data_IF_782428576641
#
_entry.id   IF_782428576641
#
_cell.length_a   1.000
_cell.length_b   1.000
_cell.length_c   1.000
_cell.angle_alpha   90.00
_cell.angle_beta   90.00
_cell.angle_gamma   90.00
#
_symmetry.space_group_name_H-M   'P 1'
#
loop_
_entity.id
_entity.type
_entity.pdbx_description
1 polymer ?
#
# COMPACT_ATOMS: atom_id res chain seq x y z
N UNK A 1 13.85 36.42 -38.69
CA UNK A 1 12.38 35.88 -38.17
C UNK A 1 12.61 36.15 -35.91
N UNK A 2 13.46 35.73 -36.10
CA UNK A 2 13.88 36.36 -34.02
C UNK A 2 13.38 37.80 -33.62
N UNK A 3 13.81 38.89 -33.98
CA UNK A 3 13.50 40.21 -33.21
C UNK A 3 12.64 40.41 -33.04
N UNK A 4 11.45 40.17 -34.45
CA UNK A 4 10.10 40.52 -34.34
C UNK A 4 9.36 39.55 -33.84
N UNK A 5 9.52 38.16 -33.23
CA UNK A 5 9.20 37.51 -32.31
C UNK A 5 9.32 38.22 -30.78
N UNK A 6 10.51 38.71 -30.40
CA UNK A 6 10.86 38.58 -29.38
C UNK A 6 10.27 40.26 -28.72
N UNK A 7 10.08 41.54 -30.17
CA UNK A 7 8.97 42.24 -29.56
C UNK A 7 7.51 42.25 -29.51
N UNK A 8 7.26 41.13 -30.14
CA UNK A 8 5.87 40.43 -30.29
C UNK A 8 5.32 39.99 -28.65
N UNK A 9 6.28 39.07 -28.17
CA UNK A 9 5.97 38.65 -26.54
C UNK A 9 6.17 39.96 -25.76
N UNK A 10 7.14 40.91 -26.14
CA UNK A 10 7.40 41.98 -25.17
C UNK A 10 6.10 43.17 -25.08
N UNK A 11 5.58 43.20 -26.24
CA UNK A 11 4.29 43.79 -26.38
C UNK A 11 3.22 43.39 -25.63
N UNK A 12 3.14 42.32 -25.73
CA UNK A 12 2.06 40.93 -25.14
C UNK A 12 1.96 40.82 -23.56
N UNK A 13 3.38 40.57 -23.53
CA UNK A 13 3.83 40.87 -21.87
C UNK A 13 3.59 42.32 -21.25
N UNK A 14 3.63 43.37 -21.53
CA UNK A 14 3.35 44.69 -21.37
C UNK A 14 1.90 44.86 -21.31
N UNK A 15 1.17 44.58 -22.36
CA UNK A 15 -0.80 44.11 -22.32
C UNK A 15 -1.77 43.59 -21.29
N UNK A 16 -0.85 42.33 -20.67
CA UNK A 16 -0.78 41.40 -19.74
C UNK A 16 -0.74 41.99 -18.81
N UNK A 17 0.36 42.61 -18.57
CA UNK A 17 0.52 43.94 -17.09
C UNK A 17 -0.68 44.69 -16.88
N UNK A 18 -0.83 45.20 -17.69
CA UNK A 18 -1.32 46.88 -17.72
C UNK A 18 -3.13 46.23 -17.70
N UNK A 19 -3.22 45.11 -17.54
CA UNK A 19 -4.83 44.53 -17.54
C UNK A 19 -5.40 44.41 -16.60
N UNK A 20 -6.69 45.62 -16.12
CA UNK A 20 -7.33 45.41 -15.05
C UNK A 20 -7.46 44.38 -14.13
N UNK A 21 -7.77 43.56 -15.19
CA UNK A 21 -8.36 41.87 -15.07
C UNK A 21 -7.21 41.15 -13.99
N UNK A 22 -5.82 41.10 -14.89
CA UNK A 22 -4.79 40.63 -14.27
C UNK A 22 -4.28 41.22 -12.73
N UNK A 23 -4.16 42.75 -13.25
CA UNK A 23 -3.65 43.47 -11.48
C UNK A 23 -4.54 42.93 -10.18
N UNK A 24 -5.96 43.07 -10.29
CA UNK A 24 -7.78 42.94 -9.78
C UNK A 24 -7.01 41.09 -9.29
N UNK A 25 -6.82 40.01 -10.49
CA UNK A 25 -6.47 38.55 -10.02
C UNK A 25 -5.12 38.40 -9.38
N UNK A 26 -4.18 39.26 -9.17
CA UNK A 26 -3.20 39.47 -8.64
C UNK A 26 -3.27 40.40 -7.54
N UNK A 27 -4.13 40.97 -7.24
CA UNK A 27 -4.51 41.62 -5.69
C UNK A 27 -5.63 40.80 -4.97
N UNK A 28 -5.97 39.97 -5.76
CA UNK A 28 -7.20 38.75 -5.30
C UNK A 28 -6.69 37.46 -4.80
N UNK A 29 -4.94 37.38 -5.43
CA UNK A 29 -4.11 36.21 -4.99
C UNK A 29 -3.04 36.42 -3.73
N UNK A 30 -2.82 38.02 -3.65
CA UNK A 30 -1.88 38.80 -2.49
C UNK A 30 -3.28 38.81 -1.32
N UNK A 31 -4.55 39.77 -1.40
CA UNK A 31 -5.19 38.82 -0.46
C UNK A 31 -5.73 37.99 0.00
N UNK A 32 -5.64 36.84 -0.76
CA UNK A 32 -6.05 35.55 -0.29
C UNK A 32 -4.61 35.42 0.35
N UNK A 33 -3.74 35.51 0.24
CA UNK A 33 -2.26 34.83 0.83
C UNK A 33 -2.21 35.63 2.02
N UNK A 34 -2.62 36.90 2.10
CA UNK A 34 -2.72 37.46 3.40
C UNK A 34 -3.67 37.18 4.80
N UNK A 35 -4.76 36.69 3.95
CA UNK A 35 -5.54 35.81 4.99
C UNK A 35 -5.41 34.71 5.62
N UNK A 36 -5.15 33.86 4.88
CA UNK A 36 -4.20 32.86 4.94
C UNK A 36 -2.98 32.48 5.78
N UNK A 37 -2.12 33.57 5.72
CA UNK A 37 -0.98 33.55 6.84
C UNK A 37 -1.38 34.44 7.72
N UNK A 38 -2.60 35.27 8.27
CA UNK A 38 -3.36 35.64 9.32
C UNK A 38 -3.49 34.47 9.97
N UNK A 39 -4.39 33.68 9.29
CA UNK A 39 -4.79 32.57 9.72
C UNK A 39 -3.94 31.67 10.55
N UNK A 40 -3.22 31.39 9.49
CA UNK A 40 -1.73 30.31 10.00
C UNK A 40 -1.05 31.02 11.19
N UNK A 41 -0.42 32.11 11.30
CA UNK A 41 -0.07 32.80 12.50
C UNK A 41 -1.26 32.79 13.29
N UNK A 42 -2.64 32.95 13.56
CA UNK A 42 -3.10 33.10 14.62
C UNK A 42 -3.28 31.44 15.23
N UNK A 43 -3.49 30.43 14.36
CA UNK A 43 -3.40 29.51 14.60
C UNK A 43 -1.99 28.59 15.00
N UNK A 44 -0.95 28.99 15.26
CA UNK A 44 0.35 29.30 15.06
C UNK A 44 -0.05 29.77 16.85
N UNK A 45 0.09 30.66 17.00
CA UNK A 45 -0.11 31.37 18.44
C UNK A 45 -1.04 31.00 19.49
N UNK A 46 -1.84 30.28 19.08
CA UNK A 46 -2.99 29.60 19.44
C UNK A 46 -2.51 28.59 20.42
N UNK A 47 -1.82 27.42 19.25
CA UNK A 47 -1.28 26.11 19.40
C UNK A 47 0.18 26.81 20.87
N UNK A 48 0.76 27.60 20.67
CA UNK A 48 1.81 27.84 21.33
C UNK A 48 1.44 28.85 22.87
N UNK A 49 0.22 29.17 22.91
CA UNK A 49 -0.26 29.85 23.91
C UNK A 49 -1.08 28.56 25.09
N UNK A 50 -1.35 27.56 24.60
CA UNK A 50 -2.21 26.27 25.24
C UNK A 50 -1.56 25.29 24.87
N UNK A 51 -0.67 24.81 25.05
CA UNK A 51 -0.21 23.22 24.16
C UNK A 51 -0.71 22.69 24.95
N UNK A 52 -1.15 21.91 26.54
CA UNK A 52 -2.39 21.06 26.61
C UNK A 52 -3.26 20.74 25.89
N UNK A 53 -4.49 22.12 25.79
CA UNK A 53 -5.43 22.09 25.26
C UNK A 53 -5.56 21.61 23.89
N UNK A 54 -4.58 21.90 23.25
CA UNK A 54 -3.99 21.79 21.65
C UNK A 54 -4.23 20.37 21.66
N UNK A 55 -2.99 19.47 22.29
CA UNK A 55 -2.71 18.05 22.41
C UNK A 55 -3.72 17.33 22.50
N UNK A 56 -4.34 17.75 23.76
CA UNK A 56 -5.65 17.30 24.18
C UNK A 56 -6.84 17.00 23.28
N UNK A 57 -7.27 18.00 22.93
CA UNK A 57 -8.31 17.83 21.70
C UNK A 57 -7.94 16.90 20.62
N UNK A 58 -6.40 17.54 20.17
CA UNK A 58 -5.93 16.58 19.17
C UNK A 58 -5.75 15.19 19.03
N UNK A 59 -5.90 14.49 20.17
CA UNK A 59 -5.58 13.36 20.64
C UNK A 59 -7.12 12.70 21.09
N UNK A 60 -8.38 13.15 21.32
CA UNK A 60 -9.55 13.09 21.44
C UNK A 60 -10.08 12.95 19.66
N UNK A 61 -10.03 13.59 19.37
CA UNK A 61 -10.31 13.66 17.37
C UNK A 61 -9.06 12.74 16.95
N UNK A 62 -8.13 12.21 17.22
CA UNK A 62 -6.89 11.17 16.90
C UNK A 62 -8.05 9.91 17.59
N UNK A 63 -8.09 10.09 18.24
CA UNK A 63 -8.63 8.71 19.08
C UNK A 63 -10.44 8.31 18.68
N UNK A 64 -10.88 9.55 18.25
CA UNK A 64 -12.30 9.26 17.45
C UNK A 64 -11.87 8.80 16.08
N UNK A 65 -11.29 9.81 15.14
CA UNK A 65 -10.63 8.70 14.28
C UNK A 65 -10.40 7.54 14.01
N UNK A 66 -9.00 7.02 14.77
CA UNK A 66 -8.77 5.55 15.08
C UNK A 66 -10.17 4.74 15.24
N UNK A 67 -11.08 5.33 16.37
CA UNK A 67 -12.30 4.17 16.27
C UNK A 67 -13.27 3.99 15.03
N UNK A 68 -13.69 5.07 14.39
CA UNK A 68 -14.45 5.56 13.12
C UNK A 68 -13.75 4.34 11.92
N UNK A 69 -12.85 4.32 11.94
CA UNK A 69 -11.42 3.75 10.82
C UNK A 69 -11.77 2.24 11.27
N UNK A 70 -12.49 1.69 12.29
CA UNK A 70 -13.03 0.27 12.52
C UNK A 70 -14.06 -0.66 12.05
N UNK A 71 -14.82 0.67 11.25
CA UNK A 71 -15.98 0.37 10.62
C UNK A 71 -15.99 1.07 9.22
N UNK A 72 -14.84 1.67 9.02
CA UNK A 72 -14.66 1.85 7.01
C UNK A 72 -14.70 0.23 6.20
N UNK A 73 -15.92 0.28 5.55
CA UNK A 73 -15.74 -1.02 4.43
C UNK A 73 -14.65 -0.03 3.56
N UNK A 74 -13.94 -1.41 2.96
CA UNK A 74 -12.99 -1.17 1.58
C UNK A 74 -13.64 -1.51 0.61
N UNK A 75 -14.02 -1.02 -0.36
CA UNK A 75 -14.81 -1.39 -1.84
C UNK A 75 -13.68 -2.32 -2.02
N UNK A 76 -13.75 -3.55 -2.56
CA UNK A 76 -13.26 -4.43 -2.99
C UNK A 76 -13.79 -4.85 -4.27
N UNK A 77 -14.48 -4.35 -4.84
CA UNK A 77 -15.16 -4.81 -5.99
C UNK A 77 -14.45 -4.53 -7.06
N UNK A 78 -14.09 -5.68 -7.57
CA UNK A 78 -12.91 -4.84 -9.09
C UNK A 78 -13.92 -4.25 -10.38
N UNK A 79 -15.30 -4.10 -10.04
CA UNK A 79 -16.25 -3.85 -11.32
C UNK A 79 -15.86 -2.28 -10.82
N UNK A 80 -15.91 -1.83 -9.34
CA UNK A 80 -16.01 -0.58 -9.59
C UNK A 80 -14.92 0.61 -9.39
N UNK A 81 -13.82 -0.62 -9.25
CA UNK A 81 -12.34 0.45 -9.05
C UNK A 81 -12.19 0.31 -10.64
N UNK A 82 -12.41 0.00 -12.09
CA UNK A 82 -12.58 0.07 -13.18
C UNK A 82 -13.65 0.85 -13.89
N UNK A 83 -12.89 1.82 -15.01
CA UNK A 83 -13.58 2.69 -15.64
C UNK A 83 -15.18 2.10 -16.52
N UNK A 84 -16.23 2.07 -16.56
CA UNK A 84 -17.20 1.40 -16.85
C UNK A 84 -17.35 1.58 -18.30
N UNK A 85 -16.97 1.99 -19.04
CA UNK A 85 -16.63 1.86 -20.42
C UNK A 85 -15.79 1.48 -21.15
N UNK A 86 -15.43 0.44 -20.30
CA UNK A 86 -13.78 -0.42 -20.71
C UNK A 86 -14.22 -1.53 -21.44
N UNK A 87 -13.70 -1.77 -23.07
CA UNK A 87 -14.52 -2.65 -23.81
C UNK A 87 -14.11 -4.24 -22.96
N UNK A 88 -13.20 -4.38 -22.23
CA UNK A 88 -12.89 -5.31 -22.10
C UNK A 88 -13.88 -5.61 -20.43
N UNK A 89 -14.22 -5.07 -19.95
CA UNK A 89 -15.35 -5.03 -19.09
C UNK A 89 -17.00 -5.38 -19.16
N UNK A 90 -17.14 -5.00 -21.03
CA UNK A 90 -18.17 -4.92 -21.39
C UNK A 90 -18.26 -6.99 -21.75
N UNK A 91 -16.98 -7.25 -22.29
CA UNK A 91 -16.82 -8.39 -22.62
C UNK A 91 -16.46 -9.72 -21.62
N UNK A 92 -16.02 -9.00 -20.20
CA UNK A 92 -16.23 -9.85 -18.85
C UNK A 92 -17.92 -9.73 -18.78
N UNK A 93 -18.44 -8.94 -18.37
CA UNK A 93 -19.93 -8.88 -18.31
C UNK A 93 -20.67 -9.51 -19.62
N UNK A 94 -20.51 -9.32 -20.43
CA UNK A 94 -21.13 -10.34 -21.61
C UNK A 94 -21.04 -11.69 -21.24
N UNK A 95 -19.85 -12.47 -21.11
CA UNK A 95 -19.23 -13.57 -20.73
C UNK A 95 -20.39 -14.51 -20.04
N UNK A 96 -19.85 -13.27 -18.70
CA UNK A 96 -20.78 -13.51 -17.39
C UNK A 96 -21.94 -14.27 -17.63
N UNK A 97 -22.58 -13.12 -18.39
CA UNK A 97 -24.36 -12.92 -18.54
C UNK A 97 -24.60 -14.32 -19.25
N UNK A 98 -23.88 -15.07 -20.04
CA UNK A 98 -23.71 -15.87 -21.26
C UNK A 98 -23.43 -17.24 -20.35
N UNK A 99 -22.72 -17.08 -19.90
CA UNK A 99 -22.36 -19.03 -19.14
C UNK A 99 -21.84 -18.63 -17.52
N UNK A 100 -22.38 -17.56 -16.99
CA UNK A 100 -23.02 -17.55 -15.61
C UNK A 100 -21.32 -17.63 -14.34
N UNK A 101 -20.05 -17.09 -15.36
CA UNK A 101 -19.01 -17.67 -15.00
C UNK A 101 -17.66 -16.34 -15.25
N UNK A 102 -17.23 -15.56 -14.89
CA UNK A 102 -15.82 -14.75 -15.05
C UNK A 102 -14.57 -14.71 -14.98
N UNK A 103 -14.20 -15.69 -14.15
CA UNK A 103 -13.41 -16.44 -13.85
C UNK A 103 -13.04 -18.25 -13.48
N UNK A 104 -11.93 -17.80 -12.85
CA UNK A 104 -11.61 -19.65 -12.16
C UNK A 104 -10.86 -19.56 -11.14
N UNK A 105 -11.37 -20.97 -10.14
CA UNK A 105 -10.93 -21.15 -8.95
C UNK A 105 -10.12 -22.56 -8.93
N UNK A 106 -8.95 -22.99 -9.35
CA UNK A 106 -8.56 -24.59 -9.26
C UNK A 106 -8.30 -25.43 -7.73
N UNK A 107 -8.42 -26.22 -7.95
CA UNK A 107 -7.85 -27.38 -6.66
C UNK A 107 -6.27 -28.01 -7.28
N UNK A 108 -5.68 -27.81 -7.18
CA UNK A 108 -4.21 -28.34 -7.79
C UNK A 108 -4.12 -29.96 -6.68
N UNK A 109 -4.49 -30.74 -7.52
CA UNK A 109 -4.08 -32.36 -6.42
C UNK A 109 -2.66 -32.80 -7.16
N UNK A 110 -2.07 -33.29 -5.82
CA UNK A 110 -0.81 -34.06 -5.80
C UNK A 110 -0.89 -35.13 -5.97
N UNK A 111 -0.32 -36.04 -6.17
CA UNK A 111 -0.17 -37.92 -5.76
C UNK A 111 0.82 -38.44 -6.26
N UNK A 112 1.15 -39.99 -5.71
CA UNK A 112 1.80 -40.74 -6.79
C UNK A 112 1.29 -40.59 -8.28
N UNK A 113 0.36 -41.27 -8.35
CA UNK A 113 -0.32 -41.18 -9.63
C UNK A 113 -2.15 -40.70 -9.22
N UNK A 114 -2.26 -39.62 -9.95
CA UNK A 114 -3.53 -39.36 -10.02
C UNK A 114 -4.53 -39.86 -10.52
N UNK A 115 -4.48 -40.95 -11.61
CA UNK A 115 -4.84 -41.35 -12.41
C UNK A 115 -5.42 -42.85 -11.66
N UNK A 116 -5.11 -43.37 -9.86
CA UNK A 116 -5.52 -43.93 -9.50
C UNK A 116 -7.27 -43.86 -9.38
N UNK A 117 -8.27 -44.93 -9.25
CA UNK A 117 -9.56 -44.94 -8.88
C UNK A 117 -9.84 -43.94 -7.48
N UNK A 118 -9.24 -44.34 -6.50
CA UNK A 118 -9.19 -43.95 -5.13
C UNK A 118 -9.14 -42.51 -5.18
N UNK A 119 -8.26 -41.73 -5.97
CA UNK A 119 -7.58 -40.41 -6.10
C UNK A 119 -8.95 -39.89 -7.04
N UNK A 120 -9.24 -40.34 -8.01
CA UNK A 120 -10.21 -39.94 -8.98
C UNK A 120 -11.74 -39.72 -8.46
N UNK A 121 -12.13 -40.81 -7.34
CA UNK A 121 -13.40 -41.19 -6.77
C UNK A 121 -13.53 -40.46 -5.59
N UNK A 122 -12.11 -39.62 -5.31
CA UNK A 122 -12.34 -38.78 -3.39
C UNK A 122 -12.36 -37.39 -4.84
N UNK A 123 -12.03 -36.81 -6.10
CA UNK A 123 -12.18 -36.24 -6.55
C UNK A 123 -13.34 -35.56 -7.14
N UNK A 124 -14.08 -36.60 -7.82
CA UNK A 124 -15.36 -36.72 -7.92
C UNK A 124 -15.99 -36.18 -6.69
N UNK A 125 -16.32 -36.87 -5.80
CA UNK A 125 -17.44 -36.98 -4.71
C UNK A 125 -16.70 -35.26 -3.72
N UNK A 126 -15.54 -34.97 -3.82
CA UNK A 126 -15.17 -33.28 -3.83
C UNK A 126 -15.56 -32.64 -4.35
N UNK A 127 -15.52 -32.67 -5.75
CA UNK A 127 -15.87 -31.65 -6.85
C UNK A 127 -17.80 -31.32 -6.62
N UNK A 128 -18.26 -32.53 -6.27
CA UNK A 128 -19.64 -32.84 -6.38
C UNK A 128 -20.54 -32.37 -5.28
N UNK A 129 -19.55 -32.08 -3.85
CA UNK A 129 -20.10 -31.71 -2.82
C UNK A 129 -19.99 -29.97 -2.55
N UNK A 130 -18.57 -30.24 -3.35
CA UNK A 130 -18.37 -28.25 -3.15
C UNK A 130 -19.69 -27.69 -3.91
N UNK A 131 -19.78 -28.13 -5.36
CA UNK A 131 -20.66 -27.49 -6.45
C UNK A 131 -22.13 -28.04 -5.41
N UNK A 132 -22.45 -28.41 -4.58
CA UNK A 132 -24.27 -28.69 -4.25
C UNK A 132 -24.08 -27.50 -3.17
N UNK A 133 -23.00 -27.46 -2.07
CA UNK A 133 -22.75 -26.88 -1.46
C UNK A 133 -22.94 -25.20 -1.63
N UNK A 134 -22.18 -24.88 -2.37
CA UNK A 134 -22.08 -23.31 -3.57
C UNK A 134 -23.38 -23.06 -3.92
N UNK A 135 -24.46 -24.19 -4.01
CA UNK A 135 -25.87 -23.73 -4.72
C UNK A 135 -26.03 -24.42 -6.14
N UNK A 136 -24.98 -24.91 -6.55
CA UNK A 136 -25.39 -25.16 -7.70
C UNK A 136 -26.04 -26.97 -8.07
N UNK A 137 -27.39 -26.90 -8.75
CA UNK A 137 -28.23 -28.11 -8.95
C UNK A 137 -27.70 -28.64 -10.17
N UNK A 138 -27.77 -29.88 -10.38
CA UNK A 138 -26.92 -30.33 -11.44
C UNK A 138 -28.24 -30.58 -12.60
N UNK A 139 -29.35 -31.13 -11.53
CA UNK A 139 -30.78 -31.45 -12.41
C UNK A 139 -31.44 -30.02 -13.12
N UNK A 140 -30.97 -28.44 -12.77
CA UNK A 140 -31.40 -27.13 -13.69
C UNK A 140 -29.96 -27.00 -14.27
N UNK A 141 -30.07 -27.14 -15.59
CA UNK A 141 -29.23 -27.02 -16.80
C UNK A 141 -28.66 -25.48 -16.84
N UNK A 142 -29.63 -24.70 -16.33
CA UNK A 142 -29.33 -23.33 -16.44
C UNK A 142 -29.29 -22.74 -15.06
N UNK A 143 -28.65 -23.67 -14.06
CA UNK A 143 -28.42 -23.08 -12.70
C UNK A 143 -27.37 -22.35 -12.28
N UNK A 144 -26.22 -22.28 -13.66
CA UNK A 144 -25.01 -20.88 -13.41
C UNK A 144 -26.20 -19.81 -14.03
N UNK A 145 -26.98 -19.81 -14.71
CA UNK A 145 -27.35 -18.89 -15.39
C UNK A 145 -28.40 -18.23 -14.37
N UNK A 146 -28.73 -18.51 -13.15
CA UNK A 146 -29.68 -18.00 -12.34
C UNK A 146 -29.50 -16.94 -12.13
N UNK A 147 -30.44 -15.57 -12.33
CA UNK A 147 -30.40 -14.03 -12.10
C UNK A 147 -30.65 -13.73 -10.82
N UNK A 148 -31.99 -14.91 -10.03
CA UNK A 148 -31.80 -14.71 -8.67
C UNK A 148 -31.81 -15.21 -7.62
N UNK A 149 -31.10 -16.50 -7.51
CA UNK A 149 -30.01 -16.67 -6.93
C UNK A 149 -28.93 -17.60 -7.02
N UNK A 150 -27.76 -17.53 -8.01
CA UNK A 150 -26.91 -17.96 -8.56
C UNK A 150 -25.66 -18.30 -7.74
N UNK A 151 -25.59 -19.78 -8.01
CA UNK A 151 -24.75 -20.06 -7.59
C UNK A 151 -23.08 -19.85 -7.19
N UNK A 152 -22.48 -19.93 -6.18
CA UNK A 152 -21.26 -19.14 -5.82
C UNK A 152 -20.03 -19.86 -6.83
N UNK A 153 -20.11 -21.07 -7.16
CA UNK A 153 -19.26 -21.77 -8.16
C UNK A 153 -20.01 -22.79 -8.43
N UNK A 154 -19.64 -22.73 -10.50
CA UNK A 154 -20.19 -23.60 -11.29
C UNK A 154 -18.41 -24.55 -11.97
N UNK A 155 -19.47 -25.65 -12.47
CA UNK A 155 -18.61 -26.70 -12.74
C UNK A 155 -17.74 -25.91 -14.04
N UNK A 156 -16.22 -26.10 -14.05
CA UNK A 156 -15.56 -25.68 -15.06
C UNK A 156 -14.45 -27.13 -15.01
N UNK A 157 -13.78 -27.28 -16.85
CA UNK A 157 -13.61 -28.24 -16.96
C UNK A 157 -11.85 -28.90 -16.17
N UNK A 158 -12.52 -30.19 -15.31
CA UNK A 158 -11.54 -31.02 -14.51
C UNK A 158 -11.75 -32.59 -15.05
N UNK A 159 -10.32 -32.98 -14.27
CA UNK A 159 -10.18 -34.41 -14.77
C UNK A 159 -10.71 -35.40 -14.84
N UNK A 160 -11.98 -35.28 -13.61
CA UNK A 160 -13.17 -36.13 -13.11
C UNK A 160 -14.04 -35.75 -14.48
N UNK A 161 -14.19 -34.48 -15.00
CA UNK A 161 -15.08 -34.86 -15.98
C UNK A 161 -14.98 -35.73 -17.63
N UNK A 162 -13.70 -35.90 -17.97
CA UNK A 162 -13.37 -36.93 -18.68
C UNK A 162 -13.91 -38.29 -18.48
N UNK A 163 -14.24 -38.49 -17.14
CA UNK A 163 -14.96 -39.76 -16.39
C UNK A 163 -16.46 -39.27 -15.79
N UNK A 164 -17.64 -40.62 -15.77
CA UNK A 164 -18.77 -40.18 -15.72
C UNK A 164 -18.64 -40.55 -14.17
N UNK A 165 -19.52 -38.70 -14.06
CA UNK A 165 -20.00 -38.61 -12.67
C UNK A 165 -20.32 -39.40 -11.79
N UNK A 166 -20.24 -39.73 -10.55
CA UNK A 166 -20.94 -40.50 -9.63
C UNK A 166 -20.23 -42.22 -8.46
N UNK A 167 -19.28 -42.48 -10.52
CA UNK A 167 -18.42 -43.66 -9.97
C UNK A 167 -17.19 -43.99 -10.60
N UNK A 168 -16.19 -44.35 -9.23
CA UNK A 168 -14.73 -44.22 -9.63
C UNK A 168 -14.60 -45.52 -10.97
N UNK A 169 -13.86 -44.93 -12.35
CA UNK A 169 -13.51 -45.44 -13.38
C UNK A 169 -12.93 -46.65 -12.95
N UNK A 170 -12.70 -47.87 -13.73
CA UNK A 170 -11.91 -48.31 -13.74
C UNK A 170 -10.59 -48.40 -14.24
N UNK A 171 -9.34 -49.04 -13.90
CA UNK A 171 -7.72 -48.74 -14.09
C UNK A 171 -7.82 -48.63 -15.26
N UNK A 172 -8.78 -49.90 -15.67
CA UNK A 172 -8.48 -49.84 -17.50
C UNK A 172 -9.30 -48.54 -18.39
N UNK A 173 -10.23 -48.30 -18.03
CA UNK A 173 -11.06 -47.54 -18.49
C UNK A 173 -10.09 -45.90 -18.53
N UNK A 174 -9.58 -45.73 -17.00
CA UNK A 174 -9.25 -44.78 -16.94
C UNK A 174 -7.55 -44.70 -18.50
N UNK A 175 -7.04 -45.55 -18.48
CA UNK A 175 -5.79 -45.62 -19.82
C UNK A 175 -6.23 -45.56 -21.21
N UNK A 176 -7.35 -46.45 -21.10
CA UNK A 176 -8.01 -46.21 -22.27
C UNK A 176 -8.52 -44.75 -23.08
N UNK A 177 -9.18 -44.37 -22.00
CA UNK A 177 -9.42 -42.93 -22.66
C UNK A 177 -8.51 -41.85 -22.67
N UNK A 178 -7.56 -41.98 -21.73
CA UNK A 178 -6.02 -41.19 -21.70
C UNK A 178 -5.55 -41.28 -22.78
N UNK A 179 -5.26 -42.33 -23.27
CA UNK A 179 -4.74 -43.16 -24.88
C UNK A 179 -5.08 -42.24 -26.13
N UNK A 180 -6.83 -41.78 -25.91
CA UNK A 180 -7.54 -41.45 -27.43
C UNK A 180 -8.04 -40.08 -26.82
N UNK A 181 -8.25 -39.31 -25.94
CA UNK A 181 -8.29 -37.82 -25.34
C UNK A 181 -7.02 -37.14 -26.08
N UNK A 182 -7.70 -36.27 -27.32
CA UNK A 182 -6.14 -35.48 -27.56
C UNK A 182 -5.49 -34.71 -26.65
N UNK A 183 -3.74 -34.75 -26.45
CA UNK A 183 -2.91 -34.13 -25.91
C UNK A 183 -3.04 -32.84 -24.73
N UNK A 184 -3.51 -31.50 -25.96
CA UNK A 184 -4.15 -30.75 -25.53
C UNK A 184 -5.22 -30.28 -24.79
N UNK A 185 -6.31 -31.69 -24.40
CA UNK A 185 -7.40 -31.67 -23.81
C UNK A 185 -6.43 -31.78 -22.22
N UNK A 186 -5.79 -32.89 -22.45
CA UNK A 186 -5.17 -32.95 -20.93
C UNK A 186 -4.12 -32.44 -20.67
N UNK A 187 -3.41 -31.69 -20.94
CA UNK A 187 -2.61 -30.77 -20.97
C UNK A 187 -2.99 -29.24 -20.04
N UNK A 188 -4.70 -29.35 -19.66
CA UNK A 188 -5.11 -28.52 -19.12
C UNK A 188 -5.84 -29.27 -17.67
N UNK A 189 -5.49 -30.67 -17.39
CA UNK A 189 -6.45 -31.26 -16.29
C UNK A 189 -4.79 -31.73 -15.67
N UNK A 190 -4.25 -32.06 -15.90
CA UNK A 190 -3.30 -33.82 -15.85
C UNK A 190 -2.20 -33.37 -16.30
N UNK A 191 -0.95 -33.51 -15.25
CA UNK A 191 0.52 -33.33 -15.49
C UNK A 191 0.81 -34.77 -16.25
N UNK A 192 1.84 -34.79 -17.43
CA UNK A 192 2.28 -35.88 -18.24
C UNK A 192 3.04 -36.81 -17.55
N UNK A 193 3.65 -36.61 -16.11
CA UNK A 193 3.91 -37.49 -15.17
C UNK A 193 2.58 -37.98 -14.33
N UNK A 194 1.35 -37.91 -14.51
CA UNK A 194 0.12 -37.86 -13.84
C UNK A 194 0.36 -37.74 -12.13
N UNK A 195 1.35 -36.80 -12.21
CA UNK A 195 1.49 -36.71 -10.66
C UNK A 195 0.68 -35.22 -9.65
N UNK A 196 -0.45 -34.58 -10.24
CA UNK A 196 -0.28 -33.28 -10.75
C UNK A 196 -2.07 -33.55 -11.81
N UNK A 197 -2.99 -32.82 -10.93
CA UNK A 197 -3.92 -32.87 -11.80
C UNK A 197 -4.77 -31.75 -11.13
N UNK A 198 -5.42 -30.89 -11.90
CA UNK A 198 -6.80 -30.01 -11.76
C UNK A 198 -7.86 -29.90 -11.60
N UNK A 199 -8.26 -29.39 -10.63
CA UNK A 199 -9.81 -29.77 -10.33
C UNK A 199 -10.63 -28.06 -10.68
N UNK A 200 -10.80 -27.22 -11.66
CA UNK A 200 -11.04 -26.15 -12.09
C UNK A 200 -12.97 -26.03 -11.48
N UNK A 201 -12.98 -24.94 -10.83
CA UNK A 201 -14.23 -24.15 -10.84
C UNK A 201 -14.86 -22.88 -11.24
N UNK A 202 -15.81 -22.51 -12.06
CA UNK A 202 -16.01 -21.90 -12.55
C UNK A 202 -16.44 -20.74 -11.02
N UNK A 203 -16.09 -18.99 -11.16
CA UNK A 203 -16.40 -18.78 -9.93
C UNK A 203 -16.86 -17.01 -10.84
N UNK A 204 -17.70 -16.23 -10.33
CA UNK A 204 -18.56 -15.30 -10.58
C UNK A 204 -17.51 -13.77 -10.00
N UNK A 205 -17.78 -12.70 -10.93
CA UNK A 205 -17.27 -11.36 -10.52
C UNK A 205 -18.41 -10.86 -9.45
N UNK A 206 -17.53 -11.24 -8.09
CA UNK A 206 -18.22 -10.35 -6.85
C UNK A 206 -17.16 -9.80 -6.26
N UNK A 207 -17.85 -9.22 -4.72
CA UNK A 207 -17.00 -9.19 -4.11
C UNK A 207 -15.90 -9.40 -3.69
N UNK A 208 -14.83 -9.00 -3.00
CA UNK A 208 -13.91 -10.01 -2.91
C UNK A 208 -13.89 -10.60 -1.40
N UNK A 209 -14.80 -9.71 -0.60
CA UNK A 209 -15.35 -10.60 0.93
C UNK A 209 -15.99 -11.68 0.72
N UNK A 210 -17.03 -11.78 -0.41
CA UNK A 210 -18.11 -13.21 -0.98
C UNK A 210 -17.04 -14.05 -1.62
N UNK A 211 -15.98 -13.37 -2.22
CA UNK A 211 -14.74 -14.57 -2.90
C UNK A 211 -13.79 -14.98 -2.31
N UNK A 212 -13.49 -14.35 -0.52
CA UNK A 212 -13.00 -15.11 0.36
C UNK A 212 -13.85 -15.97 1.23
N UNK A 213 -15.06 -15.54 1.17
CA UNK A 213 -16.31 -16.72 1.88
C UNK A 213 -16.01 -18.29 1.47
N UNK A 214 -15.89 -18.33 -0.34
CA UNK A 214 -16.26 -19.21 -1.15
C UNK A 214 -14.82 -20.42 -1.15
N UNK A 215 -13.56 -19.35 -0.86
CA UNK A 215 -12.28 -20.01 -0.59
C UNK A 215 -12.14 -20.47 0.54
N UNK A 216 -12.74 -19.69 1.80
CA UNK A 216 -12.05 -20.24 3.10
C UNK A 216 -13.16 -22.40 2.78
N UNK A 217 -14.11 -21.88 2.49
CA UNK A 217 -15.35 -22.65 2.32
C UNK A 217 -14.59 -24.18 1.54
N UNK A 218 -14.30 -23.38 0.48
CA UNK A 218 -13.56 -24.68 -0.33
C UNK A 218 -12.25 -25.15 0.61
N UNK A 219 -11.54 -24.48 1.23
CA UNK A 219 -10.17 -24.74 2.08
C UNK A 219 -10.88 -25.94 3.33
N UNK A 220 -11.91 -25.33 3.73
CA UNK A 220 -12.48 -26.28 4.94
C UNK A 220 -12.74 -27.32 4.62
N UNK A 221 -13.44 -27.56 3.18
CA UNK A 221 -13.79 -29.12 3.09
C UNK A 221 -13.04 -29.91 2.61
N UNK A 222 -11.87 -29.51 2.49
CA UNK A 222 -10.27 -30.01 1.32
C UNK A 222 -9.92 -31.54 2.51
N UNK A 223 -10.56 -32.66 2.05
CA UNK A 223 -10.17 -34.07 2.80
C UNK A 223 -9.78 -34.96 2.49
N UNK A 224 -8.11 -34.21 1.20
CA UNK A 224 -7.83 -35.40 0.94
C UNK A 224 -7.37 -36.86 1.15
N UNK A 225 -7.19 -37.81 0.56
CA UNK A 225 -7.06 -39.46 1.47
C UNK A 225 -5.43 -39.49 1.74
N UNK A 226 -5.01 -40.22 2.23
CA UNK A 226 -3.39 -40.72 3.08
C UNK A 226 -2.39 -40.29 1.25
N UNK A 227 -1.48 -39.71 1.54
CA UNK A 227 -0.27 -39.41 0.48
C UNK A 227 -0.91 -38.52 -0.85
N UNK A 228 -2.35 -38.20 -0.34
CA UNK A 228 -2.63 -36.95 -1.65
C UNK A 228 -2.44 -35.31 -0.86
N UNK A 229 -1.54 -34.37 -1.94
CA UNK A 229 -1.87 -33.00 -1.45
C UNK A 229 -1.99 -32.40 -2.22
N UNK A 230 -3.66 -32.23 -1.81
CA UNK A 230 -4.76 -31.01 -2.33
C UNK A 230 -4.83 -29.41 -2.01
N UNK A 231 -4.84 -28.39 -2.77
CA UNK A 231 -4.37 -27.39 -2.31
C UNK A 231 -5.42 -25.88 -3.42
N UNK A 232 -5.96 -25.39 -2.70
CA UNK A 232 -6.74 -24.23 -3.53
C UNK A 232 -5.80 -23.08 -4.04
N UNK A 233 -6.24 -23.08 -5.48
CA UNK A 233 -5.22 -22.27 -5.87
C UNK A 233 -6.14 -21.01 -7.12
N UNK A 234 -5.36 -20.04 -8.09
CA UNK A 234 -6.00 -19.80 -8.48
C UNK A 234 -5.74 -17.74 -8.60
N UNK A 235 -6.14 -16.99 -9.13
CA UNK A 235 -6.19 -15.22 -9.04
C UNK A 235 -6.83 -15.05 -8.09
N UNK A 236 -8.28 -15.51 -7.93
CA UNK A 236 -9.05 -14.68 -6.92
C UNK A 236 -8.89 -15.04 -5.54
N UNK A 237 -8.25 -16.77 -5.13
CA UNK A 237 -7.59 -16.97 -4.03
C UNK A 237 -6.30 -16.09 -3.54
N UNK A 238 -5.68 -15.87 -4.33
CA UNK A 238 -4.35 -15.13 -4.14
C UNK A 238 -4.89 -13.59 -3.66
N UNK A 239 -6.23 -12.78 -4.47
CA UNK A 239 -6.55 -11.71 -4.63
C UNK A 239 -7.52 -11.65 -3.18
N UNK A 240 -8.19 -12.74 -2.75
CA UNK A 240 -9.10 -12.81 -1.81
C UNK A 240 -8.79 -12.45 -0.09
N UNK A 241 -7.49 -13.75 -0.54
CA UNK A 241 -6.15 -13.43 0.42
C UNK A 241 -5.16 -12.64 1.40
N UNK A 242 -5.08 -11.84 0.32
CA UNK A 242 -4.02 -10.77 0.07
C UNK A 242 -5.12 -9.98 0.51
N UNK A 243 -6.53 -9.25 0.01
CA UNK A 243 -7.65 -8.49 0.96
C UNK A 243 -8.22 -8.66 1.92
N UNK A 244 -8.18 -10.06 2.53
CA UNK A 244 -8.74 -10.37 3.78
C UNK A 244 -7.22 -10.48 4.56
N UNK A 245 -6.24 -10.11 4.65
CA UNK A 245 -5.64 -9.60 5.61
C UNK A 245 -5.33 -8.40 5.88
N UNK A 246 -5.72 -7.63 4.62
CA UNK A 246 -5.70 -5.67 4.57
C UNK A 246 -7.12 -5.55 4.94
N UNK A 247 -7.97 -6.21 5.10
CA UNK A 247 -9.15 -5.89 5.67
C UNK A 247 -9.66 -6.17 7.00
N UNK A 248 -8.96 -6.80 7.23
CA UNK A 248 -9.27 -7.17 9.12
C UNK A 248 -8.55 -5.52 9.97
N UNK A 249 -9.55 -5.35 10.74
CA UNK A 249 -9.22 -4.19 11.48
C UNK A 249 -8.15 -4.36 12.89
N UNK A 250 -7.93 -5.84 13.35
CA UNK A 250 -6.77 -6.06 13.79
C UNK A 250 -5.66 -6.08 13.88
N UNK A 251 -5.51 -6.40 12.04
CA UNK A 251 -4.05 -7.18 11.27
C UNK A 251 -3.85 -5.11 10.84
N UNK A 252 -4.92 -4.30 11.02
CA UNK A 252 -4.69 -2.83 10.65
C UNK A 252 -3.77 -2.26 11.99
N UNK A 253 -4.83 -2.23 12.60
CA UNK A 253 -4.39 -2.01 13.99
C UNK A 253 -2.97 -2.12 14.48
N UNK A 254 -2.24 -3.35 14.47
CA UNK A 254 -1.30 -3.96 14.45
C UNK A 254 0.26 -3.17 13.23
N UNK A 255 -0.42 -3.06 12.46
CA UNK A 255 0.82 -2.25 11.32
C UNK A 255 0.98 -0.94 11.67
N UNK A 256 -0.12 -0.37 11.92
CA UNK A 256 -0.19 0.96 12.49
C UNK A 256 0.90 1.14 13.57
N UNK A 257 0.52 0.61 14.70
CA UNK A 257 1.58 0.55 16.27
C UNK A 257 3.00 -0.08 15.61
N UNK A 258 3.31 -0.97 15.06
CA UNK A 258 3.99 -1.56 14.70
C UNK A 258 5.49 -0.75 13.83
N UNK A 259 4.29 0.41 12.89
CA UNK A 259 4.69 1.26 12.13
C UNK A 259 5.35 2.23 12.86
N UNK A 260 4.13 2.91 13.99
CA UNK A 260 4.61 4.26 15.07
C UNK A 260 6.24 3.87 15.81
N UNK A 261 6.21 2.00 16.47
CA UNK A 261 6.87 1.95 17.28
C UNK A 261 8.27 1.99 16.03
N UNK A 262 8.57 1.53 15.40
CA UNK A 262 9.94 1.64 14.58
C UNK A 262 10.24 2.91 14.29
N UNK A 263 9.35 3.83 13.92
CA UNK A 263 10.03 5.38 13.65
C UNK A 263 10.39 5.93 15.11
N UNK A 264 9.84 5.28 16.45
CA UNK A 264 10.23 5.66 17.42
C UNK A 264 10.94 5.00 18.06
N UNK A 265 11.64 4.01 17.51
CA UNK A 265 13.17 3.10 17.58
C UNK A 265 13.92 4.14 16.80
N UNK A 266 13.64 4.30 15.58
CA UNK A 266 14.65 4.81 14.59
C UNK A 266 14.81 6.30 15.10
N UNK A 267 14.51 6.84 15.76
CA UNK A 267 13.94 8.46 16.24
C UNK A 267 15.00 8.47 17.67
N UNK A 268 14.66 6.79 18.14
CA UNK A 268 15.65 7.19 19.98
C UNK A 268 16.89 6.66 19.25
N UNK A 269 16.95 6.04 18.03
CA UNK A 269 18.47 5.53 17.85
C UNK A 269 19.24 6.77 17.02
N UNK A 270 18.77 7.16 16.63
CA UNK A 270 19.45 8.59 15.75
C UNK A 270 19.43 9.84 17.09
N UNK A 271 18.48 10.23 18.02
CA UNK A 271 18.95 11.69 18.63
C UNK A 271 19.09 11.30 20.36
N UNK A 272 19.44 9.91 21.00
CA UNK A 272 19.66 8.96 21.58
C UNK A 272 19.04 9.94 23.02
N UNK A 273 17.77 10.60 23.03
CA UNK A 273 17.08 10.86 23.57
C UNK A 273 15.71 10.54 23.33
N UNK A 274 15.20 9.92 24.83
CA UNK A 274 13.86 9.34 24.54
C UNK A 274 12.44 9.94 24.78
N UNK A 275 12.91 11.58 25.31
CA UNK A 275 12.24 12.53 25.00
C UNK A 275 11.90 13.38 23.66
N UNK A 276 12.98 13.06 22.62
CA UNK A 276 13.11 13.95 21.57
C UNK A 276 12.58 13.16 20.60
N UNK A 277 12.62 11.82 20.96
CA UNK A 277 11.91 11.04 19.76
C UNK A 277 10.37 10.95 20.00
N UNK A 278 9.67 11.07 21.95
CA UNK A 278 8.38 10.92 21.93
C UNK A 278 7.39 12.40 21.27
N UNK A 279 8.35 13.50 21.15
CA UNK A 279 7.97 14.99 20.76
C UNK A 279 7.78 14.71 19.55
N UNK A 280 8.54 14.29 18.53
CA UNK A 280 8.77 14.20 17.63
C UNK A 280 7.19 13.10 16.48
N UNK A 281 7.61 12.50 17.78
CA UNK A 281 6.25 10.85 17.87
C UNK A 281 4.53 12.14 17.60
N UNK A 282 4.46 12.34 18.44
CA UNK A 282 3.18 13.32 18.93
C UNK A 282 2.39 13.79 17.49
N UNK A 283 3.18 14.51 17.23
CA UNK A 283 1.66 15.04 15.99
C UNK A 283 1.86 14.37 14.45
N UNK A 284 3.39 12.88 14.75
CA UNK A 284 2.65 12.20 13.96
C UNK A 284 1.79 11.15 14.19
N UNK A 285 1.43 10.79 15.25
CA UNK A 285 0.31 9.68 15.63
C UNK A 285 -1.14 10.33 15.87
N UNK A 286 -0.85 11.80 16.01
CA UNK A 286 -2.47 12.55 15.75
C UNK A 286 -2.71 12.79 14.52
N UNK A 287 -1.73 13.19 13.46
CA UNK A 287 -1.75 13.16 12.22
C UNK A 287 -2.56 11.73 10.81
N UNK A 288 -2.34 10.90 12.04
CA UNK A 288 -2.43 9.41 11.09
C UNK A 288 -3.96 9.47 11.75
N UNK A 289 -4.17 9.44 13.27
CA UNK A 289 -6.02 9.34 13.62
C UNK A 289 -6.34 10.49 13.06
N UNK A 290 -5.68 11.48 12.58
CA UNK A 290 -7.01 12.29 11.83
C UNK A 290 -6.78 12.16 10.22
N UNK A 291 -6.20 11.33 9.62
CA UNK A 291 -6.33 11.36 8.35
C UNK A 291 -7.37 10.22 8.29
N UNK A 292 -7.74 8.69 9.11
CA UNK A 292 -8.27 8.25 9.41
C UNK A 292 -9.77 9.06 9.25
N UNK A 293 -9.94 9.66 10.61
CA UNK A 293 -11.52 9.98 10.91
C UNK A 293 -11.82 11.25 9.57
N UNK A 294 -11.08 11.89 8.65
CA UNK A 294 -11.39 12.85 7.78
C UNK A 294 -11.50 12.21 6.33
N UNK A 295 -10.95 10.99 6.47
CA UNK A 295 -11.17 9.36 5.41
C UNK A 295 -12.48 9.62 5.83
N UNK A 296 -12.74 8.76 7.07
CA UNK A 296 -14.09 8.28 7.24
C UNK A 296 -15.15 8.95 6.97
N UNK A 297 -15.28 10.66 7.06
CA UNK A 297 -16.34 11.39 6.84
C UNK A 297 -16.18 11.95 5.20
N UNK A 298 -15.15 11.68 4.82
CA UNK A 298 -15.77 11.81 3.29
C UNK A 298 -16.48 10.78 2.62
N UNK A 299 -16.06 9.33 3.21
CA UNK A 299 -16.80 8.07 2.78
C UNK A 299 -18.16 8.03 3.26
N UNK A 300 -18.72 8.78 3.83
CA UNK A 300 -20.13 9.01 4.44
C UNK A 300 -20.96 10.44 3.89
N UNK A 301 -19.91 11.21 2.53
CA UNK A 301 -20.80 12.06 2.02
C UNK A 301 -20.64 12.01 1.04
N UNK A 302 -22.60 12.48 0.50
CA UNK A 302 -23.02 11.48 -1.01
C UNK A 302 -22.66 12.71 -1.87
N UNK A 303 -22.60 12.29 -3.19
CA UNK A 303 -21.96 13.03 -3.89
C UNK A 303 -20.96 12.83 -4.58
N UNK A 304 -20.18 13.57 -5.71
CA UNK A 304 -18.43 14.23 -6.38
C UNK A 304 -17.56 13.58 -5.21
N UNK A 305 -18.16 13.85 -4.19
CA UNK A 305 -16.90 13.76 -2.70
C UNK A 305 -16.88 12.62 -1.81
N UNK A 306 -18.15 11.49 -2.24
CA UNK A 306 -17.95 9.89 -2.17
C UNK A 306 -16.50 9.20 -2.45
N UNK A 307 -15.69 8.89 -1.54
CA UNK A 307 -14.59 8.80 -2.27
C UNK A 307 -14.49 7.13 -0.85
N UNK A 308 -14.75 5.92 -1.56
CA UNK A 308 -14.75 4.96 -1.32
C UNK A 308 -13.27 4.42 -1.06
N UNK A 309 -12.58 3.77 0.15
CA UNK A 309 -11.77 3.28 0.43
C UNK A 309 -11.51 1.73 -0.24
N UNK A 310 -10.32 1.90 -1.36
CA UNK A 310 -9.83 0.68 -1.83
C UNK A 310 -8.78 -0.07 -1.16
N UNK A 311 -8.08 -1.11 -1.84
CA UNK A 311 -7.30 -1.69 -1.30
C UNK A 311 -5.74 -1.15 -1.40
N UNK A 312 -5.51 0.46 -2.45
CA UNK A 312 -4.67 0.79 -2.14
C UNK A 312 -4.24 1.67 -1.26
N UNK A 313 -5.69 2.23 -0.38
CA UNK A 313 -5.78 3.19 0.71
C UNK A 313 -5.33 2.64 1.75
N UNK A 314 -5.41 1.50 1.89
CA UNK A 314 -4.58 0.55 2.85
C UNK A 314 -3.66 0.80 3.24
N UNK A 315 -2.52 1.40 2.27
CA UNK A 315 -0.92 1.75 2.47
C UNK A 315 -1.05 3.20 3.26
N UNK A 316 -1.85 4.00 2.86
CA UNK A 316 -1.86 5.08 2.67
C UNK A 316 -2.02 5.54 4.75
N UNK A 317 -2.19 4.46 5.64
CA UNK A 317 -1.47 5.32 6.83
C UNK A 317 0.36 4.95 7.21
N UNK A 318 0.59 4.40 6.34
CA UNK A 318 1.96 4.20 6.53
C UNK A 318 2.82 5.39 5.11
N UNK A 319 1.93 5.72 4.47
CA UNK A 319 2.35 7.09 3.80
C UNK A 319 2.31 8.58 4.89
N UNK A 320 1.01 8.34 5.40
CA UNK A 320 0.77 9.60 6.57
C UNK A 320 1.66 9.52 7.39
N UNK A 321 1.79 8.29 7.87
CA UNK A 321 3.27 8.34 8.73
C UNK A 321 4.96 8.73 8.70
N UNK A 322 5.19 8.30 7.27
CA UNK A 322 6.34 8.84 6.50
C UNK A 322 6.11 10.23 5.92
N UNK A 323 5.35 10.94 6.00
CA UNK A 323 5.20 11.94 5.43
C UNK A 323 5.33 12.81 6.72
N UNK A 324 4.53 12.79 7.68
CA UNK A 324 4.25 13.20 8.98
C UNK A 324 5.70 13.33 9.67
N UNK A 325 6.50 11.97 9.52
CA UNK A 325 7.86 11.95 10.08
C UNK A 325 8.60 13.19 9.61
N UNK A 326 8.94 13.37 7.82
CA UNK A 326 9.85 14.20 7.67
C UNK A 326 9.60 15.19 7.88
N UNK A 327 8.59 15.48 8.05
CA UNK A 327 8.29 17.45 8.48
C UNK A 327 8.64 17.95 10.12
N UNK A 328 7.86 16.41 10.95
CA UNK A 328 8.06 17.16 12.41
C UNK A 328 9.86 16.68 13.05
N UNK A 329 10.43 16.17 11.77
CA UNK A 329 12.43 15.03 12.43
C UNK A 329 12.55 16.99 11.76
N UNK A 330 12.48 17.07 10.87
CA UNK A 330 12.98 18.59 10.16
C UNK A 330 12.99 19.88 10.93
N UNK A 331 11.35 20.20 11.50
CA UNK A 331 10.88 21.33 12.44
C UNK A 331 11.88 21.33 13.37
N UNK A 332 11.69 20.02 13.95
CA UNK A 332 12.17 19.63 15.76
C UNK A 332 13.62 19.50 15.56
N UNK A 333 14.24 19.11 14.28
CA UNK A 333 15.74 19.47 14.55
C UNK A 333 15.93 20.79 14.53
N UNK A 334 15.49 21.62 13.64
CA UNK A 334 15.64 22.92 13.71
C UNK A 334 15.67 23.91 14.63
N UNK A 335 14.40 23.41 15.55
CA UNK A 335 13.96 23.90 16.79
C UNK A 335 15.07 23.63 17.90
N UNK A 336 15.56 22.36 17.91
CA UNK A 336 16.41 21.94 18.52
C UNK A 336 17.93 22.78 18.98
N UNK A 337 18.47 23.10 17.51
CA UNK A 337 19.34 23.80 16.56
C UNK A 337 19.33 25.57 16.89
N UNK A 338 18.32 25.99 16.98
CA UNK A 338 18.33 26.99 17.65
C UNK A 338 18.08 27.16 19.42
N UNK A 339 17.37 26.26 19.93
CA UNK A 339 17.44 26.24 21.71
C UNK A 339 19.25 26.29 21.99
N UNK A 340 19.73 25.59 21.19
CA UNK A 340 21.20 25.03 21.14
C UNK A 340 21.83 26.68 21.05
N UNK A 341 21.82 27.08 20.39
CA UNK A 341 22.26 28.54 19.73
C UNK A 341 21.77 29.65 21.26
N UNK A 342 21.49 29.07 22.03
CA UNK A 342 20.62 30.30 23.40
C UNK A 342 19.24 30.69 23.24
N UNK A 343 18.42 30.59 22.37
CA UNK A 343 16.91 31.27 21.96
C UNK A 343 16.44 30.31 22.89
N UNK A 344 15.12 31.44 23.61
CA UNK A 344 14.17 30.68 24.41
C UNK A 344 13.21 30.08 23.98
N UNK A 345 12.23 28.99 23.69
CA UNK A 345 11.34 27.88 23.77
C UNK A 345 10.82 28.96 22.39
N UNK A 346 10.03 30.03 23.37
CA UNK A 346 9.35 30.85 22.03
C UNK A 346 9.65 31.50 20.47
N UNK A 347 10.80 32.26 21.25
CA UNK A 347 11.71 32.78 20.09
C UNK A 347 12.41 31.41 19.11
N UNK A 348 13.02 30.52 20.04
CA UNK A 348 13.43 29.08 18.65
C UNK A 348 11.83 28.73 17.71
N UNK A 349 11.00 28.76 18.38
CA UNK A 349 9.97 28.32 17.14
C UNK A 349 9.59 29.31 16.39
N UNK A 350 9.85 30.59 16.75
CA UNK A 350 9.62 31.60 15.70
C UNK A 350 10.63 31.62 14.75
N UNK A 351 11.90 31.37 15.13
CA UNK A 351 13.10 31.23 14.17
C UNK A 351 13.18 30.04 13.13
N UNK A 352 12.25 28.89 13.74
CA UNK A 352 12.56 28.02 13.19
C UNK A 352 11.29 27.69 11.98
N UNK A 353 10.02 28.18 12.44
CA UNK A 353 8.83 28.76 11.57
C UNK A 353 9.25 29.63 10.26
N UNK A 354 10.15 30.53 10.52
CA UNK A 354 10.31 31.69 9.88
C UNK A 354 10.85 31.07 8.67
N UNK A 355 11.77 30.41 8.79
CA UNK A 355 12.83 29.52 7.85
C UNK A 355 12.87 28.22 7.53
N UNK A 356 12.43 27.19 8.51
CA UNK A 356 12.68 26.08 7.61
C UNK A 356 10.67 25.52 7.76
N UNK A 357 10.43 26.50 8.57
CA UNK A 357 8.47 26.53 8.56
C UNK A 357 8.11 26.21 7.22
N UNK A 358 8.30 27.90 6.45
CA UNK A 358 8.00 28.15 5.02
C UNK A 358 9.03 26.88 4.01
N UNK A 359 10.25 26.55 3.95
CA UNK A 359 10.27 25.36 3.48
C UNK A 359 9.70 24.57 3.02
N UNK A 360 9.51 23.34 4.48
CA UNK A 360 8.38 22.72 4.74
C UNK A 360 7.07 22.32 4.03
N UNK A 361 6.29 23.63 4.35
CA UNK A 361 4.92 24.05 3.58
C UNK A 361 5.21 24.17 1.94
N UNK A 362 6.04 24.74 1.53
CA UNK A 362 6.59 24.63 0.07
C UNK A 362 6.63 23.00 -0.21
N UNK A 363 7.62 22.27 -0.22
CA UNK A 363 7.77 20.76 -0.23
C UNK A 363 6.65 19.94 0.18
N UNK A 364 5.57 20.36 0.97
CA UNK A 364 4.33 19.73 1.16
C UNK A 364 3.39 20.36 0.19
N UNK A 365 3.31 21.00 -0.22
CA UNK A 365 2.51 21.88 -1.64
C UNK A 365 2.73 21.15 -2.79
N UNK A 366 4.30 21.24 -2.70
CA UNK A 366 4.53 20.36 -4.05
C UNK A 366 4.66 18.70 -4.30
N UNK A 367 4.45 18.10 -3.01
CA UNK A 367 3.85 16.64 -2.67
C UNK A 367 2.49 16.39 -3.34
N UNK A 368 1.97 17.18 -2.24
CA UNK A 368 0.22 17.48 -2.47
C UNK A 368 0.06 18.12 -4.19
N UNK A 369 0.78 18.68 -4.63
CA UNK A 369 0.52 19.17 -6.33
C UNK A 369 0.79 17.58 -7.27
N UNK A 370 1.94 17.35 -6.68
CA UNK A 370 2.44 15.57 -7.42
C UNK A 370 1.08 14.49 -7.53
N UNK A 371 0.69 14.42 -6.31
CA UNK A 371 -0.27 13.64 -6.19
C UNK A 371 -2.06 13.84 -6.69
N UNK A 372 -2.30 15.03 -6.29
CA UNK A 372 -3.40 15.65 -7.17
C UNK A 372 -3.41 15.37 -8.82
N UNK A 373 -2.19 15.26 -9.13
CA UNK A 373 -2.28 15.01 -10.65
C UNK A 373 -3.05 13.70 -11.01
N UNK A 374 -2.97 12.58 -9.83
CA UNK A 374 -3.52 11.35 -10.22
C UNK A 374 -5.09 11.50 -10.29
N UNK A 375 -5.87 12.57 -9.47
CA UNK A 375 -7.36 12.71 -9.77
C UNK A 375 -7.40 12.69 -11.05
N UNK A 376 -7.06 13.23 -12.05
CA UNK A 376 -7.23 13.54 -13.58
C UNK A 376 -7.20 12.19 -14.29
N UNK A 377 -6.75 10.87 -13.15
CA UNK A 377 -6.96 9.92 -14.16
C UNK A 377 -8.27 9.57 -14.48
N UNK A 378 -8.77 8.40 -15.52
CA UNK A 378 -10.13 7.89 -16.28
C UNK A 378 -10.05 6.64 -15.09
N UNK A 379 -9.04 6.24 -14.77
CA UNK A 379 -8.99 5.09 -13.48
C UNK A 379 -9.45 5.44 -12.52
N UNK A 380 -11.01 4.56 -11.79
CA UNK A 380 -11.57 5.54 -10.81
C UNK A 380 -10.52 4.59 -9.68
N UNK A 381 -9.74 3.74 -9.44
CA UNK A 381 -8.98 3.09 -8.27
C UNK A 381 -7.72 4.55 -8.16
N UNK A 382 -7.21 5.02 -9.13
CA UNK A 382 -6.59 5.76 -9.44
C UNK A 382 -6.63 7.23 -8.69
N UNK A 383 -7.92 7.53 -9.16
CA UNK A 383 -8.66 8.74 -9.13
C UNK A 383 -9.03 9.21 -7.44
N UNK A 384 -9.48 8.08 -6.81
CA UNK A 384 -9.80 7.83 -5.70
C UNK A 384 -8.47 8.09 -4.99
N UNK A 385 -7.50 7.14 -5.38
CA UNK A 385 -6.32 7.13 -4.48
C UNK A 385 -5.87 8.55 -4.34
N UNK A 386 -5.74 9.08 -5.75
CA UNK A 386 -5.23 10.64 -5.71
C UNK A 386 -5.99 11.67 -4.43
N UNK A 387 -7.09 11.38 -4.47
CA UNK A 387 -8.27 12.45 -3.50
C UNK A 387 -7.55 12.07 -2.38
N UNK A 388 -7.69 10.82 -1.77
CA UNK A 388 -7.51 10.24 -0.58
C UNK A 388 -5.68 10.97 -0.25
N UNK A 389 -5.12 10.74 -1.52
CA UNK A 389 -3.93 11.29 -0.83
C UNK A 389 -3.45 12.49 -0.92
N UNK A 390 -4.03 13.10 -1.37
CA UNK A 390 -3.75 14.90 -1.41
C UNK A 390 -4.28 15.46 -0.07
N UNK A 391 -5.63 14.50 0.97
CA UNK A 391 -6.23 14.80 1.78
C UNK A 391 -5.32 14.66 2.90
N UNK A 392 -4.93 13.39 3.14
CA UNK A 392 -3.88 12.44 3.97
C UNK A 392 -2.52 13.73 3.88
N UNK A 393 -1.60 14.01 2.71
CA UNK A 393 -0.62 14.76 3.08
C UNK A 393 -0.71 16.47 3.69
N UNK A 394 -2.14 16.66 2.86
CA UNK A 394 -2.59 18.00 3.42
C UNK A 394 -2.89 17.72 5.29
N UNK A 395 -3.54 17.01 5.63
CA UNK A 395 -3.98 16.79 6.95
C UNK A 395 -2.38 16.34 8.09
N UNK A 396 -1.38 15.72 7.23
CA UNK A 396 -0.52 15.70 7.68
C UNK A 396 0.29 16.69 8.22
N UNK A 397 0.74 17.62 6.48
CA UNK A 397 1.41 18.81 6.96
C UNK A 397 0.94 19.81 7.76
N UNK A 398 -0.18 19.96 7.63
CA UNK A 398 -1.28 20.99 8.81
C UNK A 398 -0.92 20.33 9.95
N UNK A 399 -1.39 19.28 10.00
CA UNK A 399 -0.78 18.43 11.74
C UNK A 399 0.11 18.69 12.18
N UNK A 400 1.42 18.14 11.75
CA UNK A 400 2.41 18.72 11.92
C UNK A 400 3.08 19.87 12.28
N UNK A 401 2.11 20.85 11.47
CA UNK A 401 2.77 22.80 11.67
C UNK A 401 2.24 23.07 12.65
N UNK A 402 0.59 22.67 13.22
CA UNK A 402 0.36 22.89 14.43
C UNK A 402 0.59 22.28 15.70
N UNK A 403 0.67 20.90 15.65
CA UNK A 403 0.81 20.41 16.70
C UNK A 403 2.36 20.49 16.86
N UNK A 404 3.04 20.44 16.77
CA UNK A 404 4.69 20.50 16.72
C UNK A 404 4.73 21.75 17.89
N UNK A 405 4.43 22.55 17.62
CA UNK A 405 4.95 23.47 18.51
C UNK A 405 4.50 23.71 19.84
N UNK A 406 3.25 23.13 19.57
CA UNK A 406 2.52 22.83 21.54
C UNK A 406 3.05 21.35 22.24
N UNK A 407 3.84 20.35 21.30
CA UNK A 407 4.39 18.98 21.83
C UNK A 407 5.61 19.66 22.18
N UNK A 408 6.67 20.55 21.68
CA UNK A 408 7.78 20.76 22.06
C UNK A 408 7.39 21.72 23.41
N UNK A 409 6.46 22.59 23.25
CA UNK A 409 6.46 23.43 24.35
C UNK A 409 6.26 22.85 25.97
N UNK A 410 5.02 21.92 25.86
CA UNK A 410 5.04 20.60 26.74
C UNK A 410 6.03 20.16 26.64
N UNK A 411 6.43 19.58 25.97
CA UNK A 411 8.12 18.84 26.41
C UNK A 411 9.45 19.78 27.47
N UNK A 412 9.40 20.97 26.83
CA UNK A 412 10.49 22.06 27.51
C UNK A 412 9.95 21.87 28.88
N UNK A 413 8.62 21.86 29.83
CA UNK A 413 7.68 22.16 30.79
C UNK A 413 8.10 20.77 31.45
N UNK A 414 8.70 19.53 30.92
CA UNK A 414 8.69 18.28 31.79
C UNK A 414 10.46 18.19 31.82
N UNK A 415 10.92 18.99 30.99
CA UNK A 415 12.66 19.20 31.03
C UNK A 415 13.42 19.50 29.67
N UNK A 416 14.63 19.99 29.71
CA UNK A 416 15.03 21.01 28.25
C UNK A 416 15.31 19.54 27.68
N UNK A 417 14.98 20.16 26.45
CA UNK A 417 15.11 18.62 25.07
C UNK A 417 16.39 19.11 24.72
N UNK A 418 17.68 18.41 25.05
CA UNK A 418 18.54 18.17 24.51
C UNK A 418 18.71 17.03 23.93
N UNK A 419 19.17 17.37 22.20
CA UNK A 419 19.47 15.93 21.18
C UNK A 419 21.18 16.02 21.75
N UNK A 420 21.34 14.29 21.42
CA UNK A 420 22.79 14.06 21.27
C UNK A 420 22.76 13.37 20.24
N UNK A 421 22.51 13.95 18.93
CA UNK A 421 22.90 13.35 17.68
C UNK A 421 23.92 12.97 17.22
N UNK A 422 24.18 11.95 16.63
CA UNK A 422 25.03 10.89 16.35
C UNK A 422 26.00 11.99 15.12
N UNK A 423 27.02 12.24 15.17
CA UNK A 423 27.68 12.98 14.57
C UNK A 423 28.56 12.47 13.18
N UNK A 424 27.34 12.53 12.04
CA UNK A 424 27.69 11.33 10.77
C UNK A 424 28.75 11.59 10.47
N UNK A 425 29.85 12.61 10.65
CA UNK A 425 31.03 12.23 10.36
C UNK A 425 32.17 11.73 11.10
N UNK A 426 31.34 11.45 12.63
CA UNK A 426 32.00 10.41 13.58
C UNK A 426 31.66 8.82 13.15
N UNK A 427 30.53 9.07 12.40
CA UNK A 427 29.99 7.57 12.34
C UNK A 427 30.74 6.98 11.30
N UNK A 428 31.18 7.73 10.18
CA UNK A 428 31.85 7.84 8.81
C UNK A 428 32.99 7.37 9.01
N UNK A 429 33.78 8.49 9.92
CA UNK A 429 35.13 7.87 10.36
C UNK A 429 35.54 7.18 10.68
N UNK A 430 34.37 6.26 12.17
CA UNK A 430 34.41 5.21 12.87
C UNK A 430 34.42 4.01 12.14
N UNK A 431 33.38 4.15 11.02
CA UNK A 431 32.83 2.69 9.91
C UNK A 431 34.26 2.67 8.89
N UNK A 432 34.75 4.02 8.29
CA UNK A 432 36.04 3.45 7.62
C UNK A 432 37.10 3.43 8.36
N UNK A 433 37.37 3.60 9.66
CA UNK A 433 38.37 3.19 10.45
C UNK A 433 38.50 1.82 10.88
N UNK A 434 37.43 1.17 10.95
CA UNK A 434 36.83 0.09 11.06
C UNK A 434 37.46 -1.13 10.21
N UNK A 435 36.74 -0.50 8.98
CA UNK A 435 36.88 -1.37 7.64
C UNK A 435 38.42 -1.53 7.02
N UNK A 436 38.84 -0.08 7.17
CA UNK A 436 40.64 0.32 6.81
C UNK A 436 41.32 -0.73 7.47
N UNK A 437 41.06 -0.49 8.84
CA UNK A 437 41.93 -2.25 9.91
C UNK A 437 42.34 -3.34 9.50
N UNK A 438 40.61 -3.50 8.99
CA UNK A 438 40.32 -5.33 8.55
C UNK A 438 40.70 -5.58 7.02
N UNK A 439 40.94 -4.25 6.24
CA UNK A 439 41.89 -4.85 4.82
C UNK A 439 43.48 -4.28 4.76
N UNK A 440 43.99 -3.63 5.45
CA UNK A 440 45.44 -3.58 5.76
C UNK A 440 46.12 -4.50 6.73
N UNK A 441 45.31 -5.90 6.98
CA UNK A 441 45.51 -6.62 7.55
C UNK A 441 45.91 -7.73 6.60
N UNK A 442 45.63 -7.63 5.53
CA UNK A 442 45.81 -8.68 4.29
C UNK A 442 47.35 -8.35 3.60
N UNK A 443 48.58 -8.99 3.94
CA UNK A 443 49.48 -8.82 3.06
C UNK A 443 49.31 -8.99 1.57
N UNK A 444 49.13 -8.31 0.87
CA UNK A 444 49.12 -8.63 -0.52
C UNK A 444 50.55 -9.05 -1.63
N UNK A 445 50.21 -10.57 -1.83
CA UNK A 445 51.44 -11.45 -2.26
C UNK A 445 52.40 -10.31 -3.27
N UNK A 446 53.46 -10.36 -2.97
CA UNK A 446 54.57 -9.63 -3.58
C UNK A 446 54.54 -10.71 -4.97
N UNK A 447 54.58 -9.91 -6.01
CA UNK A 447 54.67 -10.43 -7.19
C UNK A 447 56.47 -10.41 -7.24
N UNK A 448 56.86 -11.53 -7.10
CA UNK A 448 58.62 -11.94 -7.40
C UNK A 448 58.65 -12.37 -8.72
N UNK A 449 58.81 -11.03 -9.24
CA UNK A 449 59.74 -11.41 -10.92
C UNK A 449 60.92 -11.99 -10.54
N UNK A 450 61.43 -12.90 -11.24
CA UNK A 450 62.50 -13.30 -11.28
C UNK A 450 63.84 -12.74 -12.12
N UNK A 451 64.79 -12.65 -11.61
CA UNK A 451 66.45 -12.11 -11.55
C UNK A 451 67.06 -12.92 -12.10
N UNK A 452 67.07 -13.44 -13.73
CA UNK A 452 67.96 -14.02 -14.38
C UNK A 452 69.67 -13.78 -13.73
N UNK A 453 69.97 -14.22 -13.18
CA UNK A 453 71.36 -13.94 -12.70
C UNK A 453 72.27 -14.64 -13.98
N UNK A 454 73.74 -13.91 -13.90
CA UNK A 454 74.67 -14.00 -15.51
C UNK A 454 75.68 -14.92 -14.59
N UNK A 455 75.52 -16.29 -14.90
CA UNK A 455 76.97 -17.42 -15.14
C UNK A 455 78.02 -16.85 -15.15
N UNK A 456 79.18 -16.44 -14.28
CA UNK A 456 80.46 -16.37 -14.79
C UNK A 456 81.00 -17.74 -14.83
N UNK A 457 81.83 -18.17 -15.94
CA UNK A 457 82.32 -19.14 -15.83
C UNK A 457 83.64 -19.23 -14.95
N UNK A 458 83.87 -20.53 -14.99
CA UNK A 458 85.57 -21.39 -14.77
C UNK A 458 85.82 -22.22 -15.74
N UNK A 459 87.18 -22.24 -16.36
CA UNK A 459 88.14 -23.33 -16.92
C UNK A 459 88.07 -24.65 -16.34
N UNK A 460 87.98 -25.70 -17.09
CA UNK A 460 89.02 -26.91 -17.46
C UNK A 460 88.27 -27.44 -18.37
#
# INVERSE_FOLDING_TARGET
>A
MAPRLRAALRRLGRRISTSRVALAVLGRADSARDRIADRAERALAFSMARPRKVLGIGLMVAVVGLAVDTQSEVISDIRELVPQDLPALRDVNALQAETGIAGEIDVTVRAPDVTDPAVLGWMGRFQERVLKDAGFERAKRDSCLDKRNPPDLCPAFSLTDLFQAGAPPQRQQVNQLLDVVPTYFQQGAITRDRKTANLAFGIRLQSLDRQREVVDNLKERLDPPPGVDARVVGLPVLVAEANGRLSSPLWRLFTLVAALLAVFLVLWALRRSRQAAFVALIPIALATGWSAGVLFVLGLLPGPLEVDLNPMSVTLGALVIAISTEFSVLLSARYTQERERGAGPERALALTYGSTGAAVLASGATAIAGFAVLILSDITMLRDFGIVTVVDLSVSLIGVLLVLPAALLWAEEHGPITLRDLDPRRLAHELWEGRSRGRLRRPRPSLRTPRLGRRRGSRA
#
